data_IF_651999768585
#
_entry.id   IF_651999768585
#
_cell.length_a   1.000
_cell.length_b   1.000
_cell.length_c   1.000
_cell.angle_alpha   90.00
_cell.angle_beta   90.00
_cell.angle_gamma   90.00
#
_symmetry.space_group_name_H-M   'P 1'
#
loop_
_entity.id
_entity.type
_entity.pdbx_description
1 polymer ?
#
# COMPACT_ATOMS: atom_id res chain seq x y z
N UNK A 1 -6.57 -21.00 11.92
CA UNK A 1 -4.99 -20.86 12.03
C UNK A 1 -5.33 -19.15 12.52
N UNK A 2 -4.53 -18.07 12.60
CA UNK A 2 -4.66 -16.91 12.73
C UNK A 2 -3.41 -16.71 11.33
N UNK A 3 -4.10 -15.42 10.59
CA UNK A 3 -3.22 -14.89 9.27
C UNK A 3 -1.91 -14.23 9.96
N UNK A 4 -0.41 -14.78 9.83
CA UNK A 4 0.93 -14.06 10.09
C UNK A 4 0.63 -13.19 9.33
N UNK A 5 0.76 -11.96 9.98
CA UNK A 5 1.56 -10.68 8.86
C UNK A 5 2.73 -10.35 8.81
N UNK A 6 3.78 -9.94 8.15
CA UNK A 6 5.05 -9.19 7.86
C UNK A 6 4.66 -7.97 8.13
N UNK A 7 6.12 -7.62 9.01
CA UNK A 7 6.60 -6.25 8.93
C UNK A 7 6.79 -5.65 7.60
N UNK A 8 6.32 -4.03 7.36
CA UNK A 8 6.46 -3.64 5.79
C UNK A 8 7.72 -3.53 6.25
N UNK A 9 8.92 -3.17 6.85
CA UNK A 9 10.59 -2.96 6.93
C UNK A 9 11.01 -4.16 5.59
N UNK A 10 10.02 -5.24 5.80
CA UNK A 10 10.68 -6.52 5.63
C UNK A 10 10.12 -6.53 3.60
N UNK A 11 9.49 -5.77 3.11
CA UNK A 11 8.84 -5.65 2.07
C UNK A 11 10.21 -5.35 0.83
N UNK A 12 10.25 -6.49 0.01
CA UNK A 12 10.84 -6.39 -1.60
C UNK A 12 10.82 -6.88 -2.11
N UNK A 13 11.35 -6.75 -3.50
CA UNK A 13 11.05 -7.48 -5.12
C UNK A 13 12.05 -8.79 -5.17
N UNK A 14 12.12 -9.56 -3.95
CA UNK A 14 12.49 -11.11 -4.14
C UNK A 14 11.69 -12.01 -3.82
N UNK A 15 10.58 -11.58 -3.17
CA UNK A 15 9.05 -12.48 -3.15
C UNK A 15 8.10 -11.66 -3.56
N UNK A 16 7.21 -12.81 -4.57
CA UNK A 16 5.90 -12.14 -5.20
C UNK A 16 5.13 -11.75 -4.32
N UNK A 17 5.08 -11.95 -3.58
CA UNK A 17 3.49 -11.44 -2.36
C UNK A 17 3.71 -11.51 -1.55
N UNK A 18 3.07 -10.67 -0.58
CA UNK A 18 3.31 -9.91 1.05
C UNK A 18 2.27 -9.88 1.05
N UNK A 19 2.20 -10.55 3.19
CA UNK A 19 0.93 -10.12 3.55
C UNK A 19 0.91 -9.01 5.04
N UNK A 20 0.46 -8.05 4.86
CA UNK A 20 1.10 -6.87 6.05
C UNK A 20 -0.53 -6.39 6.77
N UNK A 21 -0.11 -6.27 7.98
CA UNK A 21 -1.11 -5.80 8.40
C UNK A 21 -0.64 -3.87 9.31
N UNK A 22 -1.10 -3.20 8.72
CA UNK A 22 -0.75 -1.96 8.88
C UNK A 22 -1.85 -0.79 8.65
N UNK A 23 -1.90 0.37 9.75
CA UNK A 23 -2.63 1.79 9.84
C UNK A 23 -2.69 2.80 8.54
N UNK A 24 -3.66 2.80 8.03
CA UNK A 24 -3.68 3.89 6.82
C UNK A 24 -3.86 5.30 7.79
N UNK A 25 -2.48 6.03 7.42
CA UNK A 25 -2.20 7.28 8.24
C UNK A 25 -2.42 8.35 7.26
N UNK A 26 -2.54 8.28 6.24
CA UNK A 26 -2.96 9.72 5.05
C UNK A 26 -3.73 8.87 4.06
N UNK A 27 -4.51 9.36 3.19
CA UNK A 27 -5.25 9.21 2.06
C UNK A 27 -5.27 10.21 1.49
N UNK A 28 -5.41 10.31 -0.05
CA UNK A 28 -5.67 10.93 -0.91
C UNK A 28 -6.42 10.77 -2.46
N UNK A 29 -6.78 11.55 -3.33
CA UNK A 29 -7.32 10.71 -4.36
C UNK A 29 -5.83 11.98 -5.71
N UNK A 30 -4.92 11.25 -6.47
CA UNK A 30 -3.90 11.94 -7.05
C UNK A 30 -4.83 12.06 -8.42
N UNK A 31 -4.64 13.47 -9.29
CA UNK A 31 -5.06 13.32 -10.63
C UNK A 31 -3.96 12.77 -11.34
N UNK A 32 -4.28 11.32 -12.42
CA UNK A 32 -3.60 10.83 -13.01
C UNK A 32 -3.33 11.10 -14.47
N UNK A 33 -2.82 12.56 -14.98
CA UNK A 33 -2.72 12.59 -16.16
C UNK A 33 -2.70 12.04 -17.66
N UNK A 34 -1.63 10.66 -17.22
CA UNK A 34 -1.17 10.33 -17.74
C UNK A 34 -2.56 8.52 -18.32
N UNK A 35 -3.48 8.53 -17.85
CA UNK A 35 -4.36 7.34 -17.67
C UNK A 35 -5.13 7.44 -18.54
N UNK A 36 -5.58 8.94 -19.05
CA UNK A 36 -6.33 8.93 -20.13
C UNK A 36 -7.60 9.02 -19.36
N UNK A 37 -9.00 9.28 -19.85
CA UNK A 37 -10.29 9.57 -19.77
C UNK A 37 -10.95 8.05 -18.75
N UNK A 38 -10.03 7.02 -18.92
CA UNK A 38 -11.12 5.85 -18.25
C UNK A 38 -10.63 5.95 -16.79
N UNK A 39 -9.72 6.60 -16.24
CA UNK A 39 -9.45 6.43 -14.73
C UNK A 39 -8.43 7.56 -14.39
N UNK A 40 -9.06 9.13 -14.46
CA UNK A 40 -8.00 9.98 -14.17
C UNK A 40 -7.69 10.65 -12.89
N UNK A 41 -7.81 9.25 -12.03
CA UNK A 41 -7.59 9.55 -10.55
C UNK A 41 -6.88 8.42 -9.93
N UNK A 42 -5.49 8.18 -10.01
CA UNK A 42 -5.05 7.20 -8.72
C UNK A 42 -5.44 7.42 -7.20
N UNK A 43 -5.36 6.39 -6.27
CA UNK A 43 -5.25 6.37 -4.62
C UNK A 43 -3.73 6.08 -4.46
N UNK A 44 -3.48 7.43 -3.76
CA UNK A 44 -2.21 6.73 -2.87
C UNK A 44 -3.01 7.17 -1.54
N UNK A 45 -1.74 6.11 -0.80
CA UNK A 45 -1.86 5.72 0.70
C UNK A 45 -0.63 5.75 1.22
N UNK A 46 -0.67 6.63 2.48
CA UNK A 46 0.83 6.07 3.85
C UNK A 46 0.45 5.20 4.49
N UNK A 47 0.84 4.34 4.46
CA UNK A 47 0.71 2.73 5.72
C UNK A 47 2.20 3.04 6.71
N UNK A 48 1.41 2.79 7.84
CA UNK A 48 2.41 2.52 9.07
C UNK A 48 1.91 1.67 9.96
N UNK A 49 2.80 0.26 9.92
CA UNK A 49 2.61 -0.39 11.15
C UNK A 49 3.14 -0.40 12.45
N UNK A 50 2.96 -1.25 13.37
CA UNK A 50 3.29 -1.18 14.56
C UNK A 50 4.51 -1.49 14.86
N UNK A 51 4.99 -1.49 14.32
CA UNK A 51 6.95 -2.04 13.88
C UNK A 51 8.06 -0.52 14.27
N UNK A 52 7.13 0.51 14.38
CA UNK A 52 7.48 1.48 14.70
C UNK A 52 7.17 2.90 15.91
#
# INVERSE_FOLDING_TARGET
MAPKYGNISEINPKKESWSIAARIIRIWFVQDANRGDTHPFSLDMVLMDASV
#
